data_IF_348338316359
#
_entry.id   IF_348338316359
#
_cell.length_a   1.000
_cell.length_b   1.000
_cell.length_c   1.000
_cell.angle_alpha   90.00
_cell.angle_beta   90.00
_cell.angle_gamma   90.00
#
_symmetry.space_group_name_H-M   'P 1'
#
loop_
_entity.id
_entity.type
_entity.pdbx_description
1 polymer ?
#
# COMPACT_ATOMS: atom_id res chain seq x y z
N UNK A 1 3.88 -45.87 -7.98
CA UNK A 1 3.94 -44.40 -7.77
C UNK A 1 3.40 -44.78 -5.90
N UNK A 2 4.62 -44.62 -5.50
CA UNK A 2 4.07 -44.26 -3.56
C UNK A 2 3.79 -43.58 -3.05
N UNK A 3 2.32 -44.12 -2.39
CA UNK A 3 1.07 -42.98 -1.79
C UNK A 3 2.15 -42.27 -0.88
N UNK A 4 2.25 -40.88 -0.82
CA UNK A 4 3.13 -39.77 0.81
C UNK A 4 1.86 -40.41 1.40
N UNK A 5 2.32 -40.86 2.47
CA UNK A 5 1.69 -40.66 3.64
C UNK A 5 0.80 -39.54 4.53
N UNK A 6 -0.32 -39.26 4.16
CA UNK A 6 -1.28 -38.14 5.00
C UNK A 6 -0.57 -37.35 5.67
N UNK A 7 -0.06 -38.10 6.99
CA UNK A 7 0.96 -37.85 8.00
C UNK A 7 1.95 -36.77 7.67
N UNK A 8 2.74 -37.07 6.82
CA UNK A 8 3.63 -36.46 6.41
C UNK A 8 3.43 -35.45 5.23
N UNK A 9 2.24 -35.48 4.66
CA UNK A 9 1.81 -33.91 3.93
C UNK A 9 1.48 -33.22 5.16
N UNK A 10 0.34 -33.91 6.17
CA UNK A 10 0.18 -32.60 7.24
C UNK A 10 1.53 -31.86 8.09
N UNK A 11 2.49 -32.82 8.05
CA UNK A 11 3.29 -32.27 8.68
C UNK A 11 4.42 -31.40 7.79
N UNK A 12 4.38 -31.41 6.59
CA UNK A 12 4.94 -30.91 5.94
C UNK A 12 3.69 -29.37 5.85
N UNK A 13 2.84 -29.13 5.51
CA UNK A 13 2.05 -27.83 5.63
C UNK A 13 1.39 -27.35 7.12
N UNK A 14 1.86 -28.06 7.94
CA UNK A 14 1.72 -27.75 9.26
C UNK A 14 0.39 -27.61 9.76
N UNK A 15 0.08 -26.58 10.02
CA UNK A 15 -1.24 -26.11 10.68
C UNK A 15 -2.32 -25.79 9.50
N UNK A 16 -1.76 -25.21 8.10
CA UNK A 16 -2.39 -25.03 7.27
C UNK A 16 -3.98 -25.47 6.87
N UNK A 17 -4.96 -24.53 7.26
CA UNK A 17 -6.16 -24.87 6.67
C UNK A 17 -6.24 -24.16 5.49
N UNK A 18 -6.86 -25.12 4.26
CA UNK A 18 -7.34 -24.65 3.66
C UNK A 18 -8.34 -23.42 3.44
N UNK A 19 -7.97 -22.48 2.49
CA UNK A 19 -8.89 -21.50 2.58
C UNK A 19 -10.39 -21.81 2.59
N UNK A 20 -10.90 -20.72 3.17
CA UNK A 20 -12.47 -20.42 3.01
C UNK A 20 -12.92 -19.80 1.60
N UNK A 21 -13.00 -20.41 0.39
CA UNK A 21 -13.14 -19.97 -0.85
C UNK A 21 -11.52 -19.44 -1.41
N UNK A 22 -12.57 -18.62 -3.07
CA UNK A 22 -10.50 -18.66 -3.64
C UNK A 22 -9.65 -17.69 -3.07
N UNK A 23 -9.69 -16.84 -2.76
CA UNK A 23 -9.05 -15.48 -2.01
C UNK A 23 -9.16 -15.36 -0.20
N UNK A 24 -8.97 -16.32 -0.03
CA UNK A 24 -8.98 -16.47 1.45
C UNK A 24 -7.71 -16.30 2.35
N UNK A 25 -7.27 -15.40 2.97
CA UNK A 25 -6.11 -15.39 3.42
C UNK A 25 -5.85 -16.54 4.17
N UNK A 26 -4.64 -16.92 4.27
CA UNK A 26 -4.29 -18.14 4.87
C UNK A 26 -3.04 -18.24 5.83
N UNK A 27 -3.05 -19.28 6.82
CA UNK A 27 -1.66 -18.73 7.84
C UNK A 27 -0.15 -18.43 6.96
N UNK A 28 0.69 -18.21 7.44
CA UNK A 28 2.00 -17.92 7.11
C UNK A 28 2.06 -19.01 6.59
N UNK A 29 2.89 -18.69 4.61
CA UNK A 29 3.63 -19.85 4.04
C UNK A 29 4.60 -19.53 3.61
N UNK A 30 5.89 -19.59 4.57
CA UNK A 30 7.19 -19.11 4.30
C UNK A 30 7.51 -19.45 2.76
N UNK A 31 7.44 -20.34 2.54
CA UNK A 31 7.95 -20.91 1.13
C UNK A 31 7.19 -20.32 -0.26
N UNK A 32 6.56 -19.28 0.23
CA UNK A 32 6.08 -18.27 -1.00
C UNK A 32 7.15 -17.15 -0.81
N UNK A 33 8.03 -17.12 -0.29
CA UNK A 33 8.24 -16.04 -0.31
C UNK A 33 8.23 -14.55 0.83
N UNK A 34 8.61 -13.55 0.68
CA UNK A 34 8.78 -12.27 1.16
C UNK A 34 8.43 -11.35 -0.09
N UNK A 35 7.85 -10.33 0.66
CA UNK A 35 7.65 -8.96 0.62
C UNK A 35 8.22 -7.86 1.21
N UNK A 36 8.87 -6.20 0.40
CA UNK A 36 9.34 -5.49 1.41
C UNK A 36 9.14 -4.03 0.50
N UNK A 37 8.86 -3.27 0.67
CA UNK A 37 9.05 -2.13 0.67
C UNK A 37 9.74 -0.91 0.79
N UNK A 38 9.88 0.19 -0.68
CA UNK A 38 11.10 1.02 -0.02
C UNK A 38 10.41 2.47 0.64
N UNK A 39 9.27 2.39 1.11
CA UNK A 39 9.13 3.54 2.24
C UNK A 39 8.02 2.73 3.01
N UNK A 40 8.32 3.56 4.54
CA UNK A 40 7.53 3.53 5.77
C UNK A 40 6.76 4.61 6.10
N UNK A 41 6.87 5.80 5.47
CA UNK A 41 6.02 6.55 5.92
C UNK A 41 5.92 7.74 4.48
N UNK A 42 4.60 7.91 4.38
CA UNK A 42 4.49 8.92 2.86
C UNK A 42 3.51 10.12 3.33
N UNK A 43 3.45 11.09 2.54
CA UNK A 43 2.52 12.40 2.78
C UNK A 43 1.29 12.15 1.68
N UNK A 44 -0.19 12.25 2.17
CA UNK A 44 -1.32 12.31 2.03
C UNK A 44 -1.16 13.15 0.80
N UNK A 45 -1.88 12.52 -0.66
CA UNK A 45 -1.91 13.50 -2.08
C UNK A 45 -0.35 13.45 -2.11
N UNK A 46 0.52 13.50 -2.35
CA UNK A 46 2.25 13.53 -2.51
C UNK A 46 2.23 12.31 -3.68
N UNK A 47 2.91 12.57 -4.79
CA UNK A 47 3.33 12.45 -5.66
C UNK A 47 5.09 11.64 -5.28
N UNK A 48 4.59 10.14 -5.32
CA UNK A 48 5.74 9.36 -4.95
C UNK A 48 6.14 7.70 -6.21
N UNK A 49 7.26 7.76 -6.05
CA UNK A 49 7.97 5.93 -6.43
C UNK A 49 7.72 5.12 -5.30
N UNK A 50 6.99 4.51 -5.25
CA UNK A 50 7.03 3.36 -4.29
C UNK A 50 7.48 1.78 -5.33
N UNK A 51 8.51 1.40 -4.38
CA UNK A 51 8.69 0.02 -5.23
C UNK A 51 8.55 -1.28 -4.06
N UNK A 52 8.16 -2.22 -4.95
CA UNK A 52 7.50 -3.33 -4.01
C UNK A 52 8.43 -4.37 -4.48
N UNK A 53 9.81 -4.94 -3.60
CA UNK A 53 10.04 -5.80 -3.97
C UNK A 53 9.61 -7.18 -3.58
N UNK A 54 9.41 -8.45 -4.58
CA UNK A 54 9.05 -9.93 -3.78
C UNK A 54 10.15 -10.90 -4.51
N UNK A 55 10.53 -10.95 -3.01
CA UNK A 55 12.34 -11.97 -3.57
C UNK A 55 10.82 -14.14 -3.20
N UNK A 56 11.22 -14.20 -3.89
CA UNK A 56 10.35 -15.58 -4.35
C UNK A 56 10.66 -17.18 -3.41
N UNK A 57 10.13 -17.65 -2.79
CA UNK A 57 10.42 -18.91 -1.47
C UNK A 57 10.62 -19.60 -2.17
N UNK A 58 10.59 -20.85 -1.64
CA UNK A 58 10.84 -22.19 -2.20
C UNK A 58 9.51 -22.87 -3.47
N UNK A 59 8.76 -22.32 -3.52
CA UNK A 59 7.62 -22.83 -4.26
C UNK A 59 8.17 -22.27 -5.89
N UNK A 60 8.90 -21.27 -5.94
CA UNK A 60 9.31 -20.29 -7.08
C UNK A 60 7.64 -19.70 -8.35
N UNK A 61 7.72 -19.87 -9.14
CA UNK A 61 6.53 -19.27 -10.02
C UNK A 61 6.68 -19.97 -11.27
N UNK A 62 6.05 -20.81 -11.90
CA UNK A 62 5.79 -21.50 -13.42
C UNK A 62 4.91 -20.63 -14.09
N UNK A 63 5.32 -20.95 -15.42
CA UNK A 63 4.84 -20.14 -16.66
C UNK A 63 2.93 -19.83 -16.19
N UNK A 64 2.50 -19.08 -16.57
CA UNK A 64 1.33 -17.66 -16.42
C UNK A 64 0.39 -18.02 -14.73
N UNK A 65 1.81 -17.98 -13.91
CA UNK A 65 1.86 -17.76 -12.96
C UNK A 65 1.56 -16.25 -12.41
N UNK A 66 0.70 -15.89 -11.35
CA UNK A 66 0.53 -14.71 -10.87
C UNK A 66 1.14 -13.86 -9.83
N UNK A 67 1.45 -12.57 -9.62
CA UNK A 67 1.61 -12.49 -8.55
C UNK A 67 0.31 -10.85 -8.21
N UNK A 68 0.39 -10.44 -7.38
CA UNK A 68 -0.58 -9.29 -7.25
C UNK A 68 0.11 -8.19 -5.80
N UNK A 69 -0.14 -7.80 -5.61
CA UNK A 69 0.10 -5.83 -5.30
C UNK A 69 -1.41 -5.66 -4.75
N UNK A 70 -2.25 -5.97 -3.06
CA UNK A 70 -3.72 -5.05 -3.66
C UNK A 70 -4.16 -3.97 -2.38
N UNK A 71 -4.37 -3.19 -2.52
CA UNK A 71 -5.11 -2.11 -1.90
C UNK A 71 -7.17 -2.28 -1.93
N UNK A 72 -7.17 -1.30 -0.49
CA UNK A 72 -8.47 -1.94 -0.15
C UNK A 72 -8.86 -0.45 -1.41
N UNK A 73 -10.36 -1.20 -1.48
CA UNK A 73 -11.44 -0.14 -2.20
C UNK A 73 -11.76 0.71 -2.67
N UNK A 74 -11.76 1.16 -1.01
CA UNK A 74 -11.92 2.70 -0.67
C UNK A 74 -10.88 4.02 -0.78
N UNK A 75 -10.08 3.41 -0.71
CA UNK A 75 -8.78 4.28 -0.97
C UNK A 75 -8.71 5.18 -2.29
N UNK A 76 -8.58 6.48 -2.15
CA UNK A 76 -8.64 6.92 -3.63
C UNK A 76 -7.37 7.42 -4.24
N UNK A 77 -6.45 6.18 -4.14
CA UNK A 77 -4.98 6.58 -4.13
C UNK A 77 -5.64 6.33 -5.97
N UNK A 78 -4.33 7.00 -6.64
CA UNK A 78 -5.04 7.49 -7.99
C UNK A 78 -4.73 5.77 -8.96
N UNK A 79 -5.53 5.96 -9.73
CA UNK A 79 -5.39 4.82 -10.79
C UNK A 79 -4.37 4.62 -11.76
N UNK A 80 -3.85 3.44 -11.34
CA UNK A 80 -2.56 3.00 -12.02
C UNK A 80 -2.69 2.83 -14.00
N UNK A 81 -2.02 3.42 -14.49
CA UNK A 81 -1.69 3.13 -15.94
C UNK A 81 -0.51 2.31 -16.48
N UNK A 82 0.00 1.21 -17.31
CA UNK A 82 0.36 0.69 -17.72
C UNK A 82 1.62 0.42 -19.23
N UNK A 83 0.53 1.91 -19.70
CA UNK A 83 1.11 2.07 -21.83
C UNK A 83 1.88 3.36 -21.24
N UNK A 84 1.74 4.31 -20.73
CA UNK A 84 2.84 5.54 -20.83
C UNK A 84 3.65 5.81 -20.03
N UNK A 85 4.95 5.07 -20.13
CA UNK A 85 6.06 5.20 -19.10
C UNK A 85 6.14 6.77 -18.58
N UNK A 86 6.23 7.94 -19.23
CA UNK A 86 6.74 9.15 -19.00
C UNK A 86 5.73 10.05 -18.41
N UNK A 87 4.29 8.91 -18.00
CA UNK A 87 2.95 10.34 -17.81
C UNK A 87 2.93 9.33 -16.20
N UNK A 88 2.02 10.34 -15.85
CA UNK A 88 1.82 10.20 -14.16
C UNK A 88 0.95 8.33 -14.00
N UNK A 89 1.30 8.24 -12.70
CA UNK A 89 0.78 6.75 -11.89
C UNK A 89 1.49 5.84 -13.05
N UNK A 90 2.26 5.64 -13.90
CA UNK A 90 2.95 4.44 -14.27
C UNK A 90 3.58 3.47 -13.67
N UNK A 91 3.03 2.44 -13.89
CA UNK A 91 3.43 1.04 -13.17
C UNK A 91 4.33 0.13 -14.23
N UNK A 92 5.23 -0.08 -13.55
CA UNK A 92 6.41 -1.24 -14.12
C UNK A 92 5.98 -2.45 -12.85
N UNK A 93 7.05 -3.17 -13.37
CA UNK A 93 7.24 -4.59 -13.14
C UNK A 93 8.78 -5.41 -13.86
N UNK A 94 9.72 -5.87 -12.95
CA UNK A 94 11.28 -6.21 -13.79
C UNK A 94 11.72 -7.30 -13.12
N UNK A 95 12.57 -7.89 -13.63
CA UNK A 95 12.83 -9.51 -13.05
C UNK A 95 14.44 -9.40 -12.80
N UNK A 96 14.44 -9.84 -11.54
CA UNK A 96 15.91 -9.74 -10.90
C UNK A 96 16.53 -11.18 -10.33
N UNK A 97 17.39 -12.04 -11.17
CA UNK A 97 17.66 -13.06 -11.31
C UNK A 97 18.55 -13.09 -10.00
N UNK A 98 18.22 -14.15 -9.20
CA UNK A 98 19.26 -14.32 -8.14
C UNK A 98 20.17 -15.30 -8.69
N UNK A 99 21.68 -15.88 -8.18
CA UNK A 99 22.64 -16.62 -8.46
C UNK A 99 22.37 -18.06 -8.49
N UNK A 100 22.70 -18.54 -9.69
CA UNK A 100 22.59 -19.75 -9.77
C UNK A 100 23.41 -21.01 -9.15
N UNK A 101 22.82 -21.49 -7.90
CA UNK A 101 23.92 -22.39 -7.42
C UNK A 101 23.73 -24.19 -8.04
N UNK A 102 24.82 -24.69 -7.55
CA UNK A 102 24.81 -25.95 -8.39
C UNK A 102 23.88 -26.66 -8.10
N UNK A 103 23.65 -27.06 -9.13
CA UNK A 103 22.27 -28.29 -8.85
C UNK A 103 20.84 -27.30 -9.26
N UNK A 104 20.92 -26.12 -9.38
CA UNK A 104 19.62 -25.40 -9.51
C UNK A 104 19.54 -25.14 -10.93
N UNK A 105 18.12 -24.70 -11.72
CA UNK A 105 18.22 -24.86 -12.90
C UNK A 105 17.93 -23.02 -12.96
N UNK A 106 18.61 -22.11 -14.11
CA UNK A 106 18.10 -21.53 -14.04
C UNK A 106 17.01 -20.25 -14.63
N UNK A 107 16.47 -19.68 -13.95
CA UNK A 107 14.71 -18.88 -14.80
C UNK A 107 14.57 -19.13 -15.92
N UNK A 108 13.65 -18.96 -16.47
CA UNK A 108 13.67 -19.51 -17.84
C UNK A 108 12.55 -17.92 -18.74
N UNK A 109 12.07 -17.41 -17.78
CA UNK A 109 11.10 -16.55 -18.03
C UNK A 109 11.66 -14.84 -18.77
N UNK A 110 10.74 -15.13 -19.58
CA UNK A 110 10.71 -14.10 -21.28
C UNK A 110 10.21 -13.07 -20.73
N UNK A 111 9.48 -12.23 -20.43
CA UNK A 111 8.76 -11.57 -20.02
C UNK A 111 7.70 -11.46 -18.52
N UNK A 112 7.49 -9.97 -18.23
CA UNK A 112 6.60 -9.89 -17.26
C UNK A 112 5.77 -9.07 -17.56
N UNK A 113 4.00 -9.45 -17.86
CA UNK A 113 3.03 -8.42 -18.16
C UNK A 113 2.53 -7.65 -17.01
N UNK A 114 2.71 -6.60 -16.71
CA UNK A 114 1.67 -5.75 -16.00
C UNK A 114 0.32 -5.54 -16.42
N UNK A 115 -0.40 -5.43 -15.09
CA UNK A 115 -1.92 -4.72 -15.49
C UNK A 115 -2.29 -4.30 -14.33
N UNK A 116 -3.21 -3.28 -14.48
CA UNK A 116 -4.27 -3.10 -13.54
C UNK A 116 -6.03 -2.94 -13.26
N UNK A 117 -6.07 -3.38 -12.54
CA UNK A 117 -7.69 -4.07 -12.49
C UNK A 117 -8.80 -3.49 -11.13
N UNK A 118 -9.34 -2.91 -10.70
CA UNK A 118 -9.92 -2.49 -9.99
C UNK A 118 -10.77 -3.16 -9.11
N UNK A 119 -10.94 -4.37 -9.91
CA UNK A 119 -11.80 -5.07 -9.43
C UNK A 119 -10.68 -6.42 -9.65
N UNK A 120 -9.89 -6.43 -9.20
CA UNK A 120 -8.62 -7.76 -9.47
C UNK A 120 -8.94 -8.76 -8.62
N UNK A 121 -9.11 -8.46 -6.97
CA UNK A 121 -9.31 -9.21 -6.02
C UNK A 121 -10.87 -9.06 -4.86
N UNK A 122 -11.03 -9.97 -4.42
CA UNK A 122 -12.24 -9.70 -3.40
C UNK A 122 -11.84 -8.44 -2.60
N UNK A 123 -12.44 -8.14 -1.95
CA UNK A 123 -12.67 -6.82 -0.89
C UNK A 123 -12.61 -7.60 0.67
N UNK A 124 -12.09 -6.32 1.60
CA UNK A 124 -11.50 -5.11 0.92
C UNK A 124 -10.40 -4.73 0.06
N UNK A 125 -9.93 -5.79 -0.39
CA UNK A 125 -8.43 -5.34 -0.88
C UNK A 125 -8.57 -6.17 -2.80
N UNK A 126 -9.36 -5.05 -3.13
CA UNK A 126 -10.21 -5.42 -4.67
C UNK A 126 -8.89 -4.88 -5.91
N UNK A 127 -8.71 -3.43 -5.31
CA UNK A 127 -8.07 -2.62 -6.67
C UNK A 127 -6.56 -3.72 -6.13
N UNK A 128 -6.15 -4.12 -7.49
CA UNK A 128 -4.75 -4.52 -7.69
C UNK A 128 -3.77 -4.17 -8.70
N UNK A 129 -2.62 -4.28 -8.58
CA UNK A 129 -1.74 -4.38 -9.76
C UNK A 129 -1.30 -5.97 -10.01
N UNK A 130 -1.12 -6.56 -10.65
CA UNK A 130 -1.31 -7.64 -11.09
C UNK A 130 -0.22 -7.87 -12.47
N UNK A 131 0.94 -8.67 -11.86
CA UNK A 131 2.18 -9.19 -12.72
C UNK A 131 1.72 -10.48 -13.39
N UNK A 132 1.60 -11.04 -14.26
CA UNK A 132 1.97 -12.33 -15.14
C UNK A 132 2.92 -12.92 -15.59
N UNK A 133 3.24 -14.20 -15.24
CA UNK A 133 4.64 -14.73 -15.52
C UNK A 133 4.66 -14.99 -16.87
N UNK A 134 5.35 -15.16 -17.31
CA UNK A 134 4.95 -15.76 -19.61
C UNK A 134 6.54 -16.20 -19.94
N UNK A 135 5.97 -16.83 -20.80
CA UNK A 135 6.97 -18.14 -21.28
C UNK A 135 8.15 -18.78 -20.87
N UNK A 136 7.87 -19.30 -19.54
CA UNK A 136 9.02 -19.94 -18.40
C UNK A 136 8.55 -19.65 -17.08
N UNK A 137 9.29 -19.71 -16.15
CA UNK A 137 9.56 -20.34 -14.97
C UNK A 137 11.04 -19.23 -14.22
N UNK A 138 10.17 -18.67 -13.04
CA UNK A 138 11.28 -18.28 -11.64
C UNK A 138 11.42 -18.64 -10.74
N UNK A 139 12.54 -18.75 -10.38
CA UNK A 139 13.36 -19.82 -9.49
C UNK A 139 13.51 -19.39 -7.67
N UNK A 140 13.16 -19.85 -6.97
CA UNK A 140 13.46 -19.61 -5.33
C UNK A 140 14.88 -18.44 -5.56
N UNK A 141 14.47 -17.71 -4.35
CA UNK A 141 15.32 -16.31 -4.14
C UNK A 141 15.29 -15.35 -5.75
N UNK A 142 14.58 -15.95 -7.21
CA UNK A 142 14.64 -14.69 -7.72
C UNK A 142 13.35 -13.29 -7.31
N UNK A 143 13.54 -12.13 -7.84
CA UNK A 143 13.18 -11.12 -7.43
C UNK A 143 11.93 -10.23 -8.61
N UNK A 144 10.58 -10.52 -8.02
CA UNK A 144 10.08 -9.38 -8.76
C UNK A 144 9.91 -7.95 -8.38
N UNK A 145 10.52 -7.28 -9.16
CA UNK A 145 10.58 -5.36 -8.54
C UNK A 145 9.09 -4.95 -9.33
N UNK A 146 8.39 -4.58 -8.54
CA UNK A 146 7.20 -3.39 -9.22
C UNK A 146 7.30 -2.05 -8.73
N UNK A 147 7.20 -1.31 -9.65
CA UNK A 147 7.44 0.21 -9.44
C UNK A 147 6.13 1.10 -9.62
N UNK A 148 5.45 1.46 -8.54
CA UNK A 148 4.38 2.58 -8.45
C UNK A 148 4.68 3.88 -8.73
N UNK A 149 4.25 3.93 -9.62
CA UNK A 149 4.38 5.63 -10.17
C UNK A 149 5.83 5.79 -10.67
N UNK A 150 6.12 4.70 -11.85
CA UNK A 150 8.32 4.62 -11.69
C UNK A 150 8.31 5.80 -12.25
N UNK A 151 9.40 6.41 -11.74
CA UNK A 151 10.49 7.84 -11.99
C UNK A 151 11.03 7.44 -12.78
N UNK A 152 11.62 6.13 -13.24
CA UNK A 152 13.21 6.62 -14.42
C UNK A 152 12.55 6.93 -16.16
N UNK A 153 11.17 7.18 -16.15
CA UNK A 153 10.98 7.57 -17.79
C UNK A 153 10.69 9.13 -17.42
N UNK A 154 11.09 9.95 -16.23
CA UNK A 154 10.63 11.45 -16.14
C UNK A 154 9.62 11.56 -15.47
N UNK A 155 8.50 10.59 -15.54
CA UNK A 155 6.84 10.71 -14.84
C UNK A 155 7.24 10.95 -13.45
N UNK A 156 5.95 11.77 -12.81
CA UNK A 156 6.07 12.56 -11.81
C UNK A 156 5.64 11.31 -10.31
N UNK A 157 5.58 10.30 -10.77
CA UNK A 157 5.63 9.18 -9.83
C UNK A 157 4.01 8.84 -9.95
N UNK A 158 3.64 8.16 -8.84
CA UNK A 158 1.92 8.66 -8.71
C UNK A 158 1.47 9.40 -7.27
N UNK A 159 0.28 9.42 -7.72
CA UNK A 159 -0.27 10.26 -6.73
C UNK A 159 -1.28 9.40 -5.65
N UNK A 160 -0.45 9.23 -4.11
CA UNK A 160 -0.90 8.67 -3.07
C UNK A 160 -2.43 9.27 -2.26
N UNK A 161 -3.01 8.54 -1.80
CA UNK A 161 -4.33 8.85 -1.14
C UNK A 161 -4.17 9.90 -0.61
N UNK A 162 -5.48 10.48 -0.28
CA UNK A 162 -5.95 11.86 -0.09
C UNK A 162 -5.83 12.45 1.58
N UNK A 163 -5.98 11.26 2.03
CA UNK A 163 -6.82 11.14 3.34
C UNK A 163 -5.46 10.68 4.71
N UNK A 164 -5.25 10.39 6.06
CA UNK A 164 -4.40 10.05 6.47
C UNK A 164 -4.85 8.73 7.09
N UNK A 165 -4.25 7.85 7.03
CA UNK A 165 -4.43 6.25 7.53
C UNK A 165 -3.06 5.68 8.06
N UNK A 166 -3.43 5.37 9.59
CA UNK A 166 -1.65 4.96 10.54
C UNK A 166 -1.42 3.61 9.65
N UNK A 167 -2.00 2.58 9.19
CA UNK A 167 -2.11 1.48 8.85
C UNK A 167 -2.45 0.75 7.74
N UNK A 168 -2.21 1.59 6.22
CA UNK A 168 -2.06 1.80 5.00
C UNK A 168 -1.46 0.54 4.50
N UNK A 169 -2.40 -0.38 4.26
CA UNK A 169 -2.27 -2.01 4.01
C UNK A 169 -1.91 -2.02 2.41
N UNK A 170 -0.79 -2.86 2.19
CA UNK A 170 -0.98 -3.39 0.64
C UNK A 170 -0.44 -4.31 0.84
N UNK A 171 -1.92 -5.40 0.10
CA UNK A 171 -1.28 -6.99 0.83
C UNK A 171 -1.32 -7.56 -0.59
N UNK A 172 -0.11 -8.32 -0.60
CA UNK A 172 0.72 -9.07 -1.72
C UNK A 172 -0.15 -10.33 -1.40
N UNK A 173 -0.53 -11.40 -2.98
CA UNK A 173 -1.20 -12.45 -3.09
C UNK A 173 -0.06 -12.60 -4.12
N UNK A 174 0.08 -14.42 -4.40
CA UNK A 174 0.66 -15.30 -4.92
C UNK A 174 -0.01 -16.60 -5.34
N UNK A 175 -0.51 -16.90 -6.94
CA UNK A 175 -0.70 -18.01 -7.56
C UNK A 175 0.54 -18.51 -8.33
N UNK A 176 1.68 -19.34 -7.48
CA UNK A 176 2.75 -20.12 -7.91
C UNK A 176 2.73 -20.73 -9.29
N UNK A 177 1.56 -21.39 -9.29
CA UNK A 177 1.02 -22.09 -10.47
C UNK A 177 -0.03 -22.01 -11.65
N UNK A 178 -0.06 -20.93 -11.48
CA UNK A 178 -1.43 -20.44 -12.32
C UNK A 178 -2.68 -20.73 -12.44
N UNK A 179 -3.28 -21.58 -11.13
CA UNK A 179 -4.36 -21.98 -11.09
C UNK A 179 -5.75 -20.98 -10.57
N UNK A 180 -5.68 -20.24 -10.46
CA UNK A 180 -6.12 -18.81 -9.66
C UNK A 180 -6.43 -19.49 -8.58
N UNK A 181 -5.52 -19.92 -7.68
CA UNK A 181 -5.92 -19.84 -6.22
C UNK A 181 -4.72 -19.38 -5.76
N UNK A 182 -5.10 -17.83 -5.07
CA UNK A 182 -4.18 -17.08 -4.68
C UNK A 182 -3.99 -17.25 -3.13
N UNK A 183 -2.46 -17.02 -2.60
CA UNK A 183 -2.54 -17.67 -0.80
C UNK A 183 -1.27 -16.03 -0.55
N UNK A 184 -1.27 -15.49 0.45
CA UNK A 184 -0.96 -14.40 0.92
C UNK A 184 0.74 -14.34 1.14
N UNK A 185 1.04 -13.29 0.58
CA UNK A 185 2.46 -13.11 1.10
C UNK A 185 2.74 -12.55 2.51
N UNK A 186 3.13 -13.12 3.25
CA UNK A 186 3.06 -12.28 4.70
C UNK A 186 4.30 -12.27 5.07
N UNK A 187 4.48 -10.57 5.81
CA UNK A 187 3.33 -10.20 6.48
C UNK A 187 2.80 -8.90 5.56
N UNK A 188 1.39 -8.29 5.61
CA UNK A 188 1.26 -7.56 4.43
C UNK A 188 2.14 -6.23 5.11
N UNK A 189 2.53 -5.47 3.38
CA UNK A 189 3.38 -4.18 3.80
C UNK A 189 2.82 -3.21 4.10
N UNK A 190 3.24 -2.44 5.09
CA UNK A 190 2.17 -1.07 5.79
C UNK A 190 2.85 -0.01 5.53
N UNK A 191 2.26 1.09 5.44
CA UNK A 191 2.57 2.12 5.15
C UNK A 191 1.66 3.24 6.34
N UNK A 192 2.68 4.01 6.49
CA UNK A 192 1.85 5.08 7.24
C UNK A 192 1.98 6.20 6.45
N UNK A 193 0.48 6.83 5.95
CA UNK A 193 0.21 7.83 5.38
C UNK A 193 0.03 9.26 6.28
N UNK A 194 0.68 10.36 6.39
CA UNK A 194 0.59 11.24 7.10
C UNK A 194 0.07 12.85 6.80
N UNK A 195 -0.60 13.38 7.47
CA UNK A 195 -0.93 14.89 6.62
C UNK A 195 0.40 15.68 6.02
N UNK A 196 -0.19 16.59 5.07
CA UNK A 196 0.72 17.18 4.04
C UNK A 196 1.34 18.44 5.32
N UNK A 197 1.86 19.49 4.90
CA UNK A 197 2.09 20.90 5.25
C UNK A 197 0.64 21.46 5.93
N UNK A 198 0.51 22.10 6.80
CA UNK A 198 -0.71 23.11 7.37
C UNK A 198 -0.80 24.12 6.69
N UNK A 199 -2.32 23.99 5.47
CA UNK A 199 -2.57 24.84 4.49
C UNK A 199 -3.95 25.73 5.19
N UNK A 200 -4.51 25.49 6.37
CA UNK A 200 -5.73 26.16 6.71
C UNK A 200 -6.20 25.55 8.26
N UNK A 201 -6.76 26.88 8.81
CA UNK A 201 -6.99 26.31 10.30
C UNK A 201 -8.89 26.29 10.16
N UNK A 202 -8.92 24.98 11.04
CA UNK A 202 -10.49 25.16 10.97
C UNK A 202 -10.65 24.79 12.55
N UNK A 203 -12.08 25.85 12.68
CA UNK A 203 -12.25 25.79 14.23
C UNK A 203 -13.70 25.19 14.03
N UNK A 204 -14.26 24.50 15.70
CA UNK A 204 -15.35 24.12 15.36
C UNK A 204 -15.90 24.28 16.96
N UNK A 205 -17.14 25.14 17.15
CA UNK A 205 -17.62 25.44 18.52
C UNK A 205 -19.30 25.36 17.99
N UNK A 206 -20.02 26.14 18.95
CA UNK A 206 -21.01 26.09 19.30
C UNK A 206 -21.53 27.75 18.14
N UNK A 207 -22.14 27.73 17.47
CA UNK A 207 -22.78 29.21 16.91
C UNK A 207 -23.58 30.16 17.48
N UNK A 208 -24.59 29.25 18.68
CA UNK A 208 -24.99 30.03 19.36
C UNK A 208 -24.72 29.74 20.91
N UNK A 209 -24.37 30.98 21.73
CA UNK A 209 -23.99 30.70 23.40
C UNK A 209 -25.36 31.64 23.72
N UNK A 210 -25.84 31.49 25.03
CA UNK A 210 -26.12 32.43 25.93
C UNK A 210 -25.55 33.49 26.51
N UNK A 211 -25.72 34.84 26.90
CA UNK A 211 -25.21 35.94 27.33
C UNK A 211 -24.18 35.52 28.61
N UNK A 212 -23.32 35.65 28.66
CA UNK A 212 -22.20 35.34 30.34
C UNK A 212 -21.85 33.62 29.53
N UNK A 213 -22.04 32.87 29.22
CA UNK A 213 -21.31 31.41 28.64
C UNK A 213 -20.20 32.10 28.06
N UNK A 214 -18.86 30.92 28.73
CA UNK A 214 -17.90 30.60 27.81
C UNK A 214 -18.19 29.92 26.83
N UNK A 215 -17.59 30.42 25.50
CA UNK A 215 -17.77 29.64 23.91
C UNK A 215 -16.46 29.11 23.66
N UNK A 216 -16.32 27.28 24.67
CA UNK A 216 -15.66 26.57 24.27
C UNK A 216 -15.17 26.48 22.35
N UNK A 217 -14.20 26.63 21.88
CA UNK A 217 -13.62 26.94 20.70
C UNK A 217 -12.64 25.58 20.43
N UNK A 218 -12.63 24.81 19.75
CA UNK A 218 -11.50 23.68 19.59
C UNK A 218 -11.11 24.22 17.77
N UNK A 219 -10.06 24.54 17.75
CA UNK A 219 -9.38 25.07 16.29
C UNK A 219 -7.90 23.94 16.22
N UNK A 220 -7.67 23.20 14.87
CA UNK A 220 -6.68 22.62 14.15
C UNK A 220 -6.57 22.74 13.14
N UNK A 221 -5.27 22.59 12.79
CA UNK A 221 -4.76 22.71 11.73
C UNK A 221 -4.85 21.96 10.46
N UNK A 222 -5.02 21.88 9.24
CA UNK A 222 -5.55 21.17 8.50
C UNK A 222 -4.18 21.18 7.07
N UNK A 223 -3.98 20.56 6.55
CA UNK A 223 -3.43 20.11 5.09
C UNK A 223 -4.59 20.35 4.15
N UNK A 224 -3.70 20.67 2.85
CA UNK A 224 -4.96 21.22 1.55
C UNK A 224 -6.06 20.15 1.39
N UNK A 225 -5.62 18.85 1.99
CA UNK A 225 -6.68 17.99 1.82
C UNK A 225 -7.73 17.92 2.74
N UNK A 226 -7.63 18.51 3.97
CA UNK A 226 -8.40 18.71 5.33
C UNK A 226 -8.08 17.43 6.13
N UNK A 227 -6.86 17.18 5.99
CA UNK A 227 -6.31 16.37 7.19
C UNK A 227 -5.98 17.03 8.37
N UNK A 228 -5.98 16.85 9.84
CA UNK A 228 -5.70 17.47 11.07
C UNK A 228 -3.99 17.18 10.91
N UNK A 229 -3.18 17.79 10.69
CA UNK A 229 -1.42 18.18 11.09
C UNK A 229 -1.87 17.51 12.92
N UNK A 230 -1.37 16.71 12.95
CA UNK A 230 -1.12 16.31 14.55
C UNK A 230 0.13 16.30 14.67
N UNK A 231 0.99 16.10 13.70
CA UNK A 231 3.00 15.51 13.59
C UNK A 231 3.81 16.93 13.96
N UNK A 232 3.31 18.14 13.84
CA UNK A 232 3.97 19.59 14.42
C UNK A 232 3.10 20.22 15.10
N UNK A 233 3.15 21.26 15.86
CA UNK A 233 2.96 21.99 16.69
C UNK A 233 2.69 23.22 15.61
N UNK A 234 1.86 23.73 15.73
CA UNK A 234 1.29 25.55 14.95
C UNK A 234 1.53 26.35 15.83
N UNK A 235 1.68 27.67 15.70
CA UNK A 235 1.77 28.81 16.34
C UNK A 235 0.55 29.54 15.81
N UNK A 236 -0.99 29.81 16.22
CA UNK A 236 -1.94 30.85 16.06
C UNK A 236 -1.99 31.98 16.96
N UNK A 237 -3.27 32.84 16.32
CA UNK A 237 -3.06 33.98 17.24
C UNK A 237 -4.31 33.88 17.06
N UNK A 238 -5.36 34.59 18.11
CA UNK A 238 -7.25 34.41 17.75
C UNK A 238 -7.60 35.86 18.13
N UNK A 239 -8.33 36.71 17.72
CA UNK A 239 -8.56 37.87 17.80
C UNK A 239 -9.75 37.62 17.56
N UNK A 240 -10.75 38.31 18.64
CA UNK A 240 -12.21 38.52 18.58
C UNK A 240 -12.21 39.91 18.52
N UNK A 241 -13.18 40.18 17.57
CA UNK A 241 -13.33 41.70 17.36
C UNK A 241 -15.17 41.88 17.51
N UNK A 242 -15.17 42.89 18.39
CA UNK A 242 -16.85 44.12 18.07
C UNK A 242 -17.14 45.42 17.57
N UNK A 243 -17.65 45.07 17.04
CA UNK A 243 -18.09 46.86 15.58
C UNK A 243 -16.54 46.84 15.36
N UNK A 244 -15.46 46.12 14.85
CA UNK A 244 -14.01 46.69 14.53
C UNK A 244 -13.32 46.99 15.75
N UNK A 245 -13.81 46.59 16.76
CA UNK A 245 -12.35 46.79 17.85
C UNK A 245 -12.00 45.75 18.26
N UNK A 246 -10.59 45.08 18.67
CA UNK A 246 -10.47 43.74 19.52
C UNK A 246 -10.56 43.86 21.00
N UNK A 247 -11.68 42.78 21.06
CA UNK A 247 -12.42 42.55 21.88
C UNK A 247 -11.33 41.19 22.89
N UNK A 248 -10.97 40.73 22.60
CA UNK A 248 -9.96 39.53 22.82
C UNK A 248 -8.63 38.59 21.99
N UNK A 249 -7.64 38.98 22.57
CA UNK A 249 -6.21 38.21 21.69
C UNK A 249 -6.11 37.16 22.68
N UNK A 250 -5.56 36.10 21.91
CA UNK A 250 -4.27 35.07 22.91
C UNK A 250 -3.83 34.09 21.18
N UNK A 251 -2.75 34.49 21.94
CA UNK A 251 -1.28 33.88 21.26
C UNK A 251 -1.66 32.38 21.54
N UNK A 252 -1.33 31.73 21.13
CA UNK A 252 -1.29 29.85 21.96
C UNK A 252 -0.53 28.72 20.71
N UNK A 253 -0.21 28.02 20.80
CA UNK A 253 0.72 26.56 20.17
C UNK A 253 -0.53 25.42 20.11
N UNK A 254 -1.06 25.15 18.85
CA UNK A 254 -2.06 24.09 18.76
C UNK A 254 -1.05 22.60 19.04
N UNK A 255 -1.28 21.96 19.83
CA UNK A 255 -0.40 20.56 20.02
C UNK A 255 -1.46 19.74 19.95
N UNK A 256 -0.98 18.63 20.08
CA UNK A 256 -1.64 17.50 19.90
C UNK A 256 -2.16 17.12 21.84
N UNK A 257 -3.10 16.87 22.18
CA UNK A 257 -3.35 16.41 23.48
C UNK A 257 -4.77 16.76 23.43
#
# INVERSE_FOLDING_TARGET
MKKIPESDIQKALGDYQAPKGLYSATKDMPFLGKVSCNVESIVAGSWQEIVIDYELGASGMADGSWFKATFRFYSDWALFQTTEPSEANYVSAEYHASPTIPGQSPATVQYLKVRFDQKGHERPFQKAVIVDTFDGYLKAGDHIVIRLGDRRFGGPGTRVQTFVEQNFKIRCYVDPLGTSRFAAVNPDLVIQIVPGVPAQLQWAGSRIVKLGEKLPLRIRAEDEWGNTCWDRPEHVEITATLDGKPVYEKKTTLTDK
#
